data_IF_071051029994
#
_entry.id   IF_071051029994
#
_cell.length_a   1.000
_cell.length_b   1.000
_cell.length_c   1.000
_cell.angle_alpha   90.00
_cell.angle_beta   90.00
_cell.angle_gamma   90.00
#
_symmetry.space_group_name_H-M   'P 1'
#
loop_
_entity.id
_entity.type
_entity.pdbx_description
1 polymer ?
#
# COMPACT_ATOMS: atom_id res chain seq x y z
N UNK A 1 -28.90 42.02 2.90
CA UNK A 1 -28.42 42.42 1.53
C UNK A 1 -28.12 41.25 0.79
N UNK A 2 -28.20 41.21 -0.33
CA UNK A 2 -27.56 40.22 -1.25
C UNK A 2 -26.50 39.73 -1.35
N UNK A 3 -25.57 40.82 -0.84
CA UNK A 3 -24.24 40.11 -0.97
C UNK A 3 -23.24 39.06 0.33
N UNK A 4 -24.29 39.61 1.43
CA UNK A 4 -24.06 38.52 2.60
C UNK A 4 -24.33 37.02 2.10
N UNK A 5 -25.12 36.57 1.64
CA UNK A 5 -25.74 35.49 0.53
C UNK A 5 -24.56 34.85 0.19
N UNK A 6 -23.64 35.61 -1.08
CA UNK A 6 -22.66 35.24 -1.71
C UNK A 6 -21.69 35.13 -1.38
N UNK A 7 -20.88 35.92 -0.60
CA UNK A 7 -19.64 35.62 0.36
C UNK A 7 -19.33 34.76 1.31
N UNK A 8 -20.82 35.06 2.46
CA UNK A 8 -20.66 34.00 3.70
C UNK A 8 -20.20 32.32 3.83
N UNK A 9 -20.06 32.00 2.75
CA UNK A 9 -19.47 30.99 2.88
C UNK A 9 -18.61 30.52 3.81
N UNK A 10 -17.95 30.82 4.92
CA UNK A 10 -16.51 29.94 5.47
C UNK A 10 -16.95 28.92 5.56
N UNK A 11 -16.63 28.28 4.46
CA UNK A 11 -15.94 26.32 4.29
C UNK A 11 -15.40 26.54 5.39
N UNK A 12 -16.11 25.31 6.45
CA UNK A 12 -15.33 24.60 7.80
C UNK A 12 -14.11 24.04 7.04
N UNK A 13 -13.07 24.13 7.17
CA UNK A 13 -11.55 23.48 6.66
C UNK A 13 -11.78 22.03 7.65
N UNK A 14 -12.89 21.25 7.44
CA UNK A 14 -12.88 19.66 7.59
C UNK A 14 -11.77 19.21 6.98
N UNK A 15 -10.75 19.21 7.43
CA UNK A 15 -9.69 17.94 7.08
C UNK A 15 -9.99 17.03 5.61
N UNK A 16 -8.92 17.33 4.71
CA UNK A 16 -9.31 16.23 3.43
C UNK A 16 -8.76 15.08 4.67
N UNK A 17 -9.78 13.92 3.69
CA UNK A 17 -9.43 12.89 4.52
C UNK A 17 -7.75 12.20 3.97
N UNK A 18 -7.11 12.12 4.73
CA UNK A 18 -5.39 11.65 4.52
C UNK A 18 -5.27 10.25 4.03
N UNK A 19 -5.80 10.66 2.28
CA UNK A 19 -5.87 9.15 1.61
C UNK A 19 -5.80 10.00 0.65
N UNK A 20 -4.22 9.08 0.11
CA UNK A 20 -3.79 9.32 -1.60
C UNK A 20 -4.81 9.30 -2.49
N UNK A 21 -5.54 9.92 -3.14
CA UNK A 21 -6.66 9.53 -4.52
C UNK A 21 -5.54 9.34 -5.51
N UNK A 22 -6.13 8.31 -6.52
CA UNK A 22 -4.98 7.66 -7.37
C UNK A 22 -4.68 6.04 -6.99
N UNK A 23 -4.09 5.10 -8.17
CA UNK A 23 -3.40 4.37 -8.46
C UNK A 23 -2.42 4.36 -7.33
N UNK A 24 -1.73 3.30 -6.95
CA UNK A 24 -0.84 3.59 -6.53
C UNK A 24 0.69 3.45 -7.87
N UNK A 25 1.72 4.16 -8.07
CA UNK A 25 2.92 4.15 -9.32
C UNK A 25 4.27 3.50 -8.59
N UNK A 26 4.41 2.45 -9.53
CA UNK A 26 5.73 1.80 -9.21
C UNK A 26 6.76 2.36 -9.94
N UNK A 27 6.43 3.59 -10.70
CA UNK A 27 7.43 4.32 -11.59
C UNK A 27 8.48 4.86 -11.06
N UNK A 28 8.92 4.74 -9.77
CA UNK A 28 10.08 5.46 -9.04
C UNK A 28 10.53 5.04 -7.64
N UNK A 29 11.02 3.30 -8.06
CA UNK A 29 11.33 2.06 -7.32
C UNK A 29 12.74 2.23 -6.95
N UNK A 30 12.91 2.12 -6.07
CA UNK A 30 15.05 1.95 -5.51
C UNK A 30 15.41 0.74 -6.34
N UNK A 31 16.39 1.16 -6.47
CA UNK A 31 17.53 -0.43 -7.04
C UNK A 31 17.14 -1.42 -6.01
N UNK A 32 17.13 -0.87 -4.88
CA UNK A 32 16.91 -1.92 -4.21
C UNK A 32 15.74 -2.81 -3.76
N UNK A 33 14.34 -1.76 -4.08
CA UNK A 33 13.19 -2.67 -4.36
C UNK A 33 12.84 -3.10 -5.37
N UNK A 34 13.36 -3.00 -6.38
CA UNK A 34 13.30 -3.86 -7.87
C UNK A 34 13.82 -4.93 -7.53
N UNK A 35 15.37 -5.20 -6.97
CA UNK A 35 16.13 -6.25 -6.61
C UNK A 35 15.02 -6.83 -5.87
N UNK A 36 14.37 -6.48 -4.75
CA UNK A 36 13.02 -7.24 -4.60
C UNK A 36 12.09 -8.31 -5.14
N UNK A 37 11.89 -7.56 -6.01
CA UNK A 37 11.17 -8.12 -7.29
C UNK A 37 11.66 -9.26 -7.85
N UNK A 38 12.67 -9.27 -8.44
CA UNK A 38 13.61 -10.08 -8.96
C UNK A 38 13.83 -11.39 -7.74
N UNK A 39 14.08 -11.12 -6.56
CA UNK A 39 14.50 -12.25 -5.03
C UNK A 39 12.86 -12.82 -5.30
N UNK A 40 11.99 -12.38 -5.69
CA UNK A 40 10.63 -13.09 -5.25
C UNK A 40 10.47 -13.94 -6.56
N UNK A 41 11.17 -13.81 -7.47
CA UNK A 41 10.79 -14.18 -9.14
C UNK A 41 11.66 -15.37 -9.07
N UNK A 42 12.70 -15.29 -8.43
CA UNK A 42 13.46 -16.68 -7.98
C UNK A 42 12.85 -17.23 -7.20
N UNK A 43 12.42 -16.70 -6.34
CA UNK A 43 12.26 -17.92 -4.88
C UNK A 43 10.31 -18.34 -5.21
N UNK A 44 10.09 -18.28 -5.99
CA UNK A 44 8.52 -18.91 -6.46
C UNK A 44 9.00 -19.67 -7.77
N UNK A 45 10.15 -19.90 -8.37
CA UNK A 45 10.78 -20.55 -9.04
C UNK A 45 11.58 -21.72 -8.53
N UNK A 46 11.76 -21.91 -7.32
CA UNK A 46 12.11 -22.33 -6.33
C UNK A 46 11.46 -23.01 -5.64
N UNK A 47 9.95 -22.77 -5.45
CA UNK A 47 8.92 -23.28 -4.55
C UNK A 47 8.66 -23.38 -3.29
N UNK A 48 9.68 -21.58 -3.17
CA UNK A 48 9.98 -20.83 -1.69
C UNK A 48 8.82 -19.56 -1.56
N UNK A 49 7.21 -20.14 -1.85
CA UNK A 49 6.28 -19.51 -1.75
C UNK A 49 6.25 -18.11 -0.42
N UNK A 50 6.38 -19.01 0.78
CA UNK A 50 6.26 -17.88 1.81
C UNK A 50 7.25 -16.71 1.71
N UNK A 51 8.81 -17.22 1.27
CA UNK A 51 9.97 -16.16 0.94
C UNK A 51 9.64 -15.06 0.25
N UNK A 52 9.05 -15.66 -0.91
CA UNK A 52 8.37 -14.96 -2.43
C UNK A 52 7.76 -14.06 -2.24
N UNK A 53 6.59 -14.59 -1.52
CA UNK A 53 5.44 -13.32 -0.69
C UNK A 53 5.92 -12.31 -0.03
N UNK A 54 7.16 -12.72 1.01
CA UNK A 54 7.83 -11.80 1.81
C UNK A 54 8.48 -10.72 1.00
N UNK A 55 9.12 -11.46 0.09
CA UNK A 55 10.43 -10.20 -1.00
C UNK A 55 9.14 -9.94 -2.01
N UNK A 56 8.43 -10.19 -2.14
CA UNK A 56 7.44 -9.27 -2.92
C UNK A 56 6.42 -8.32 -2.49
N UNK A 57 5.93 -8.75 -1.41
CA UNK A 57 5.70 -7.37 -0.44
C UNK A 57 6.43 -6.64 0.05
N UNK A 58 7.63 -6.66 -0.02
CA UNK A 58 8.83 -5.48 0.50
C UNK A 58 9.08 -4.69 -0.76
N UNK A 59 8.91 -5.24 -2.11
CA UNK A 59 8.35 -4.45 -3.33
C UNK A 59 7.81 -3.83 -3.27
N UNK A 60 6.26 -4.15 -3.07
CA UNK A 60 4.95 -3.41 -3.13
C UNK A 60 4.77 -2.12 -1.81
N UNK A 61 5.84 -2.69 -0.74
CA UNK A 61 6.05 -1.39 0.36
C UNK A 61 6.41 -0.25 -0.07
N UNK A 62 5.47 0.77 0.30
CA UNK A 62 6.13 2.44 0.07
C UNK A 62 6.40 2.74 1.49
N UNK A 63 7.58 3.02 1.77
CA UNK A 63 7.79 2.81 3.00
C UNK A 63 7.41 4.56 3.84
N UNK A 64 7.18 4.95 2.73
CA UNK A 64 6.38 6.56 3.38
C UNK A 64 4.88 6.25 3.65
N UNK A 65 4.25 5.29 3.44
CA UNK A 65 2.91 5.26 3.15
C UNK A 65 2.39 4.24 4.33
N UNK A 66 3.78 3.13 4.54
CA UNK A 66 3.88 1.69 5.29
C UNK A 66 2.52 1.02 4.99
N UNK A 67 2.39 1.13 3.36
CA UNK A 67 0.90 0.45 2.49
C UNK A 67 0.79 -1.09 2.67
N UNK A 68 1.62 -1.94 3.36
CA UNK A 68 1.57 -2.97 3.45
C UNK A 68 1.98 -3.73 5.04
N UNK A 69 0.86 -4.53 5.14
CA UNK A 69 1.02 -5.24 6.29
C UNK A 69 0.89 -6.83 6.46
N UNK A 70 2.06 -7.30 7.44
CA UNK A 70 2.32 -8.88 7.38
C UNK A 70 2.38 -8.86 8.60
N UNK A 71 1.36 -10.04 8.68
CA UNK A 71 1.59 -10.57 10.19
C UNK A 71 1.95 -12.24 9.88
N UNK A 72 2.29 -12.61 10.97
CA UNK A 72 2.54 -14.08 11.12
C UNK A 72 2.43 -14.68 12.46
N UNK A 73 1.68 -15.74 12.44
CA UNK A 73 0.77 -16.49 13.71
C UNK A 73 1.14 -18.01 13.31
N UNK A 74 1.48 -18.19 14.45
CA UNK A 74 1.58 -19.96 14.35
C UNK A 74 1.47 -20.82 13.13
N UNK A 75 2.15 -20.55 11.96
CA UNK A 75 2.60 -20.72 10.64
C UNK A 75 1.59 -19.96 9.92
N UNK A 76 0.70 -19.75 10.11
CA UNK A 76 0.10 -18.24 8.92
C UNK A 76 0.47 -17.36 8.66
N UNK A 77 0.16 -16.59 7.83
CA UNK A 77 0.73 -15.52 6.86
C UNK A 77 -0.90 -14.76 6.94
N UNK A 78 -0.99 -13.81 8.02
CA UNK A 78 -2.20 -12.53 7.02
C UNK A 78 -1.58 -11.50 6.45
N UNK A 79 -2.17 -11.01 5.53
CA UNK A 79 -1.60 -9.73 4.87
C UNK A 79 -2.59 -8.66 4.74
N UNK A 80 -2.39 -7.22 4.28
CA UNK A 80 -3.34 -6.45 4.01
C UNK A 80 -2.59 -5.13 3.43
N UNK A 81 -2.93 -4.80 2.30
CA UNK A 81 -2.26 -3.98 1.44
C UNK A 81 -3.23 -3.16 0.89
N UNK A 82 -2.74 -1.44 1.23
CA UNK A 82 -3.48 -0.38 0.69
C UNK A 82 -2.61 0.14 -0.83
N UNK A 83 -4.06 0.09 -1.53
CA UNK A 83 -3.75 0.78 -3.05
C UNK A 83 -4.51 1.88 -3.01
N UNK A 84 -4.08 2.99 -3.16
CA UNK A 84 -5.03 4.02 -2.86
C UNK A 84 -6.35 3.94 -1.64
N UNK A 85 -7.46 4.12 -2.37
CA UNK A 85 -8.52 3.79 -1.97
C UNK A 85 -9.14 2.24 -1.19
N UNK A 86 -8.44 1.30 -2.10
CA UNK A 86 -8.54 -0.08 -1.89
C UNK A 86 -7.87 -0.45 -1.09
N UNK A 87 -8.42 -1.46 -0.15
CA UNK A 87 -7.81 -2.47 1.05
C UNK A 87 -7.85 -4.01 0.43
N UNK A 88 -6.77 -4.47 0.03
CA UNK A 88 -6.87 -5.49 0.14
C UNK A 88 -6.82 -6.72 1.05
N UNK A 89 -7.14 -7.86 1.47
CA UNK A 89 -6.54 -8.75 2.81
C UNK A 89 -6.65 -10.21 1.56
N UNK A 90 -5.88 -10.60 2.61
CA UNK A 90 -5.76 -12.24 2.39
C UNK A 90 -4.53 -13.16 3.38
N UNK A 91 -4.88 -14.47 3.36
CA UNK A 91 -3.82 -14.95 4.67
C UNK A 91 -3.40 -16.46 3.68
N UNK A 92 -2.35 -16.90 4.24
CA UNK A 92 -1.54 -18.22 3.46
C UNK A 92 -1.52 -19.32 4.79
N UNK A 93 -1.71 -20.86 4.39
CA UNK A 93 -0.97 -21.72 5.23
C UNK A 93 -0.35 -22.45 5.22
#
# INVERSE_FOLDING_TARGET
MVFDKLFGWTKKNDADPDIPFGRYSDNNKSVAKVGRWAEADNLFGEKRYAESIEAFFDYLCDDDQQNVIIEKNGGAITFSLYQGSKLVRGGMD
#
